data_IF_807450101219
#
_entry.id   IF_807450101219
#
_cell.length_a   1.000
_cell.length_b   1.000
_cell.length_c   1.000
_cell.angle_alpha   90.00
_cell.angle_beta   90.00
_cell.angle_gamma   90.00
#
_symmetry.space_group_name_H-M   'P 1'
#
loop_
_entity.id
_entity.type
_entity.pdbx_description
1 polymer ?
#
# COMPACT_ATOMS: atom_id res chain seq x y z
N UNK A 1 -2.29 4.99 8.48
CA UNK A 1 -1.81 4.71 7.00
C UNK A 1 -2.72 4.57 6.25
N UNK A 2 -2.60 4.33 4.76
CA UNK A 2 -4.06 3.78 4.42
C UNK A 2 -4.77 2.44 4.34
N UNK A 3 -3.94 0.95 4.40
CA UNK A 3 -4.32 0.34 4.70
C UNK A 3 -5.44 0.25 6.15
N UNK A 4 -4.86 0.81 7.15
CA UNK A 4 -5.57 0.99 8.60
C UNK A 4 -6.84 1.56 8.12
N UNK A 5 -7.07 2.91 7.44
CA UNK A 5 -8.59 3.31 6.36
C UNK A 5 -9.11 2.19 5.94
N UNK A 6 -8.87 1.19 5.35
CA UNK A 6 -9.43 0.28 4.45
C UNK A 6 -9.97 -0.71 5.93
N UNK A 7 -9.44 -0.94 6.65
CA UNK A 7 -9.86 -2.05 7.93
C UNK A 7 -8.66 -2.97 8.09
N UNK A 8 -7.66 -2.69 7.72
CA UNK A 8 -6.54 -3.29 7.37
C UNK A 8 -5.29 -3.33 8.40
N UNK A 9 -4.77 -3.84 9.46
CA UNK A 9 -4.51 -3.42 10.63
C UNK A 9 -2.55 -3.36 10.43
N UNK A 10 -1.90 -2.36 10.57
CA UNK A 10 -1.02 -2.05 10.65
C UNK A 10 0.45 -2.18 11.79
N UNK A 11 -0.77 -2.39 13.04
CA UNK A 11 0.32 -2.62 13.37
C UNK A 11 1.34 -3.72 13.76
N UNK A 12 2.63 -3.32 13.93
CA UNK A 12 3.79 -4.21 13.76
C UNK A 12 5.03 -3.47 12.81
N UNK A 13 4.11 -2.66 12.10
CA UNK A 13 4.96 -2.42 10.76
C UNK A 13 5.85 -0.99 11.03
N UNK A 14 7.10 -0.49 10.38
CA UNK A 14 7.49 0.19 10.86
C UNK A 14 6.98 1.95 10.94
N UNK A 15 5.74 2.24 10.11
CA UNK A 15 5.58 3.41 10.61
C UNK A 15 3.70 3.09 10.65
N UNK A 16 3.44 1.87 11.44
CA UNK A 16 1.90 1.86 11.71
C UNK A 16 1.39 1.30 12.71
N UNK A 17 -0.31 2.11 12.85
CA UNK A 17 -0.52 2.11 13.94
C UNK A 17 -1.52 1.37 13.99
N UNK A 18 -2.96 1.46 15.47
CA UNK A 18 -3.65 0.89 15.63
C UNK A 18 -4.86 1.64 14.66
N UNK A 19 -6.18 0.83 14.04
CA UNK A 19 -6.74 1.36 13.56
C UNK A 19 -7.56 2.07 14.51
N UNK A 20 -7.44 3.66 13.81
CA UNK A 20 -8.60 4.79 15.38
C UNK A 20 -10.25 4.76 14.15
N UNK A 21 -10.25 4.64 12.79
CA UNK A 21 -11.17 4.95 12.37
C UNK A 21 -11.02 4.21 10.82
N UNK A 22 -12.35 3.77 10.33
CA UNK A 22 -12.12 2.87 8.81
C UNK A 22 -13.28 4.07 7.96
N UNK A 23 -12.78 3.79 6.61
CA UNK A 23 -14.27 4.26 5.65
C UNK A 23 -15.12 3.53 5.92
N UNK A 24 -16.02 4.04 6.05
CA UNK A 24 -17.99 3.73 5.32
C UNK A 24 -18.06 2.76 4.56
N UNK A 25 -19.03 1.80 4.77
CA UNK A 25 -19.12 0.62 3.62
C UNK A 25 -19.61 1.25 2.42
N UNK A 26 -20.27 2.18 2.27
CA UNK A 26 -21.14 3.44 1.30
C UNK A 26 -19.83 4.23 0.62
N UNK A 27 -18.69 4.42 1.13
CA UNK A 27 -17.94 4.63 -0.03
C UNK A 27 -16.47 3.89 -0.61
N UNK A 28 -16.41 2.60 -0.09
CA UNK A 28 -16.13 0.99 -0.64
C UNK A 28 -16.20 1.45 -2.18
N UNK A 29 -17.66 1.16 -2.58
CA UNK A 29 -17.71 1.26 -4.28
C UNK A 29 -17.05 2.33 -4.92
N UNK A 30 -17.17 3.54 -4.40
CA UNK A 30 -16.50 4.87 -4.93
C UNK A 30 -14.83 4.44 -5.23
N UNK A 31 -13.68 3.95 -4.54
CA UNK A 31 -12.56 3.45 -4.55
C UNK A 31 -12.57 2.77 -5.84
N UNK A 32 -11.91 3.32 -7.07
CA UNK A 32 -11.80 2.81 -8.30
C UNK A 32 -10.29 2.42 -8.37
N UNK A 33 -9.22 2.71 -7.55
CA UNK A 33 -8.02 2.02 -7.46
C UNK A 33 -7.43 2.75 -6.06
N UNK A 34 -6.58 1.49 -5.38
CA UNK A 34 -5.23 1.87 -4.44
C UNK A 34 -4.12 1.79 -4.91
N UNK A 35 -3.26 2.61 -5.01
CA UNK A 35 -1.75 2.71 -5.16
C UNK A 35 -0.49 2.60 -3.82
N UNK A 36 -0.19 1.92 -3.81
CA UNK A 36 0.48 1.70 -2.95
C UNK A 36 2.24 1.74 -2.81
N UNK A 37 3.04 2.68 -2.68
CA UNK A 37 4.45 2.59 -2.83
C UNK A 37 5.20 2.55 -1.50
N UNK A 38 6.01 1.03 -1.34
CA UNK A 38 6.57 1.13 -0.17
C UNK A 38 5.82 0.81 0.80
N UNK A 39 4.50 -0.17 1.21
CA UNK A 39 3.71 -0.17 1.96
C UNK A 39 4.41 -0.94 2.85
N UNK A 40 3.87 -0.59 4.43
CA UNK A 40 4.16 -0.56 5.58
C UNK A 40 4.42 -2.46 5.57
N UNK A 41 3.07 -2.49 5.36
CA UNK A 41 2.37 -3.80 6.22
C UNK A 41 3.04 -5.59 5.57
N UNK A 42 3.76 -4.77 4.24
CA UNK A 42 4.04 -5.79 3.56
C UNK A 42 5.66 -6.48 4.42
N UNK A 43 6.08 -5.29 4.77
CA UNK A 43 7.05 -5.59 5.65
C UNK A 43 6.92 -6.81 7.12
N UNK A 44 5.43 -7.11 7.04
CA UNK A 44 5.36 -7.75 8.15
C UNK A 44 4.59 -9.00 8.23
N UNK A 45 4.49 -9.27 6.14
CA UNK A 45 3.87 -9.99 5.88
C UNK A 45 2.36 -10.40 5.54
N UNK A 46 1.77 -9.09 5.98
CA UNK A 46 0.11 -8.70 5.53
C UNK A 46 0.46 -8.31 4.44
N UNK A 47 -1.09 -8.15 3.04
CA UNK A 47 -1.49 -7.37 2.27
C UNK A 47 -2.42 -6.67 2.69
N UNK A 48 -3.55 -6.01 1.61
CA UNK A 48 -4.71 -5.60 1.25
C UNK A 48 -5.51 -6.48 0.80
N UNK A 49 -6.60 -6.92 1.41
CA UNK A 49 -7.47 -7.93 1.14
C UNK A 49 -8.85 -7.62 1.12
N UNK A 50 -10.06 -8.52 1.06
CA UNK A 50 -11.45 -7.83 0.54
C UNK A 50 -11.85 -7.37 -0.09
N UNK A 51 -12.49 -6.21 -0.48
CA UNK A 51 -13.12 -5.51 -1.26
C UNK A 51 -12.68 -5.00 -2.44
N UNK A 52 -11.08 -4.32 -1.81
CA UNK A 52 -9.66 -3.75 -2.42
C UNK A 52 -8.52 -4.79 -2.85
N UNK A 53 -8.83 -5.52 -2.56
CA UNK A 53 -7.44 -6.24 -3.22
C UNK A 53 -7.20 -6.43 -4.73
N UNK A 54 -8.56 -6.51 -5.36
CA UNK A 54 -8.79 -6.67 -7.10
C UNK A 54 -8.05 -5.06 -7.39
N UNK A 55 -8.42 -4.11 -6.62
CA UNK A 55 -8.42 -2.44 -6.85
C UNK A 55 -7.34 -2.13 -6.35
N UNK A 56 -6.04 -3.07 -5.83
CA UNK A 56 -4.49 -2.78 -5.09
C UNK A 56 -3.46 -3.14 -6.10
N UNK A 57 -2.93 -1.95 -6.31
CA UNK A 57 -1.47 -2.04 -6.78
C UNK A 57 -0.63 -1.82 -5.90
N UNK A 58 -0.01 -2.59 -5.27
CA UNK A 58 1.13 -2.74 -4.08
C UNK A 58 2.40 -2.94 -4.56
N UNK A 59 3.14 -1.74 -4.69
CA UNK A 59 4.82 -2.19 -5.29
C UNK A 59 5.91 -1.67 -4.20
N UNK A 60 6.80 -2.76 -3.96
CA UNK A 60 8.00 -2.28 -3.19
C UNK A 60 9.26 -2.61 -3.87
N UNK A 61 10.63 -1.62 -4.06
CA UNK A 61 11.08 -1.82 -4.46
C UNK A 61 12.31 -2.47 -4.12
N UNK A 62 12.85 -3.04 -4.53
CA UNK A 62 13.85 -3.98 -3.87
C UNK A 62 15.34 -3.41 -2.96
N UNK A 63 15.50 -4.07 -1.64
CA UNK A 63 16.07 -3.63 -0.74
C UNK A 63 15.39 -2.08 0.06
N UNK A 64 14.19 -1.36 -0.08
CA UNK A 64 13.31 -0.38 0.21
C UNK A 64 12.77 -1.57 1.76
N UNK A 65 13.79 -0.91 2.88
CA UNK A 65 13.54 -1.20 4.11
C UNK A 65 12.23 -1.01 4.65
N UNK A 66 11.23 -0.33 4.33
CA UNK A 66 9.97 -0.15 4.86
C UNK A 66 8.88 -1.44 4.62
N UNK A 67 9.00 -1.78 3.30
CA UNK A 67 8.04 -3.09 2.80
C UNK A 67 8.75 -4.45 2.83
N UNK A 68 10.15 -4.11 2.47
CA UNK A 68 10.90 -5.54 2.91
C UNK A 68 11.62 -5.51 4.05
N UNK A 69 11.05 -6.51 4.65
CA UNK A 69 12.01 -7.28 5.88
C UNK A 69 13.35 -7.39 5.94
N UNK A 70 13.84 -7.31 5.06
CA UNK A 70 15.42 -7.41 4.71
C UNK A 70 16.12 -5.83 4.06
N UNK A 71 14.93 -5.48 3.81
CA UNK A 71 16.00 -4.20 2.88
C UNK A 71 16.52 -3.37 4.03
N UNK A 72 17.51 -2.39 3.15
CA UNK A 72 18.71 -1.50 3.90
C UNK A 72 18.62 -0.64 3.38
N UNK A 73 18.00 -0.16 2.32
CA UNK A 73 18.74 1.04 1.62
C UNK A 73 17.79 2.32 1.43
N UNK A 74 17.32 3.31 2.35
CA UNK A 74 16.42 4.30 2.51
C UNK A 74 16.58 5.37 1.29
N UNK A 75 17.52 5.59 0.58
CA UNK A 75 17.95 5.94 -0.45
C UNK A 75 16.74 5.35 -1.89
N UNK A 76 16.41 3.96 -1.98
CA UNK A 76 15.54 3.86 -2.73
C UNK A 76 14.23 3.82 -2.71
N UNK A 77 14.02 3.39 -1.22
CA UNK A 77 12.25 4.06 -1.00
C UNK A 77 12.27 5.52 -1.20
N UNK A 78 12.95 6.50 -1.42
CA UNK A 78 12.61 8.04 -1.83
C UNK A 78 13.06 8.08 -3.37
N UNK A 79 13.67 7.07 -3.78
CA UNK A 79 14.18 7.72 -5.27
C UNK A 79 13.62 6.50 -6.31
N UNK A 80 13.30 5.49 -5.69
CA UNK A 80 13.33 4.72 -7.13
C UNK A 80 11.73 3.87 -7.39
N UNK A 81 10.66 4.57 -6.81
CA UNK A 81 9.42 4.78 -6.98
C UNK A 81 8.90 5.77 -8.55
N UNK A 82 9.55 6.51 -9.07
CA UNK A 82 9.16 7.06 -9.86
C UNK A 82 9.30 6.25 -11.12
N UNK A 83 9.69 5.00 -11.13
CA UNK A 83 10.10 4.78 -12.53
C UNK A 83 8.73 3.36 -12.51
N UNK A 84 8.09 3.40 -11.24
CA UNK A 84 7.02 2.54 -11.83
C UNK A 84 5.30 3.81 -11.37
N UNK A 85 5.55 4.49 -11.58
CA UNK A 85 4.99 5.39 -11.18
C UNK A 85 3.74 5.31 -12.92
N UNK A 86 4.13 5.19 -13.68
CA UNK A 86 3.08 5.07 -15.08
C UNK A 86 2.75 3.54 -14.81
N UNK A 87 3.19 2.82 -14.37
CA UNK A 87 2.40 1.32 -14.35
C UNK A 87 1.40 1.57 -13.59
N UNK A 88 1.43 2.37 -12.16
CA UNK A 88 0.64 2.43 -11.06
C UNK A 88 -0.85 3.06 -11.82
N UNK A 89 0.03 4.28 -13.02
CA UNK A 89 -1.49 5.34 -13.13
C UNK A 89 -2.43 4.70 -14.57
N UNK A 90 -1.50 3.68 -15.05
CA UNK A 90 -2.21 2.83 -16.07
C UNK A 90 -2.97 1.74 -15.11
N UNK A 91 -2.61 1.43 -14.42
CA UNK A 91 -3.72 0.29 -13.55
C UNK A 91 -4.45 1.11 -13.10
N UNK A 92 -4.35 2.21 -12.22
CA UNK A 92 -5.78 3.14 -12.17
C UNK A 92 -6.47 3.38 -12.86
N UNK A 93 -6.44 3.44 -14.48
CA UNK A 93 -6.90 3.97 -15.43
C UNK A 93 -7.91 2.54 -15.98
N UNK A 94 -7.38 1.77 -15.49
CA UNK A 94 -7.99 0.82 -15.90
C UNK A 94 -9.10 0.35 -14.94
N UNK A 95 -9.34 0.82 -14.45
CA UNK A 95 -9.86 0.67 -12.93
C UNK A 95 -11.47 1.63 -12.92
N UNK A 96 -11.24 2.77 -14.04
CA UNK A 96 -11.89 4.18 -14.00
C UNK A 96 -13.44 3.82 -14.62
#
# INVERSE_FOLDING_TARGET
MVDDSIGISSVGAKVGGPIVATLPASVAPKIAAILLFGNPIRGIGHSVTGPYADRTHDTCTANDPVCDPHGTSWKVHRTSYTATADEAADFAAAHL
#
